data_IF_449345314046
#
_entry.id   IF_449345314046
#
_cell.length_a   1.000
_cell.length_b   1.000
_cell.length_c   1.000
_cell.angle_alpha   90.00
_cell.angle_beta   90.00
_cell.angle_gamma   90.00
#
_symmetry.space_group_name_H-M   'P 1'
#
loop_
_entity.id
_entity.type
_entity.pdbx_description
1 polymer ?
#
# COMPACT_ATOMS: atom_id res chain seq x y z
N UNK A 1 -4.67 -12.57 20.93
CA UNK A 1 -3.33 -11.25 20.47
C UNK A 1 -4.13 -10.21 19.91
N UNK A 2 -3.46 -8.36 19.87
CA UNK A 2 -4.31 -7.82 19.49
C UNK A 2 -3.06 -6.99 18.45
N UNK A 3 -3.45 -6.16 17.83
CA UNK A 3 -2.77 -5.38 16.50
C UNK A 3 -3.14 -4.38 16.89
N UNK A 4 -2.46 -3.28 15.98
CA UNK A 4 -2.67 -1.68 16.25
C UNK A 4 -2.34 -1.51 14.84
N UNK A 5 -3.02 -0.63 13.92
CA UNK A 5 -2.93 -0.25 13.04
C UNK A 5 -3.22 1.38 12.89
N UNK A 6 -2.37 2.02 12.19
CA UNK A 6 -2.76 3.71 12.01
C UNK A 6 -2.38 3.82 10.85
N UNK A 7 -3.43 4.18 9.76
CA UNK A 7 -3.64 4.72 9.12
C UNK A 7 -3.22 6.45 8.85
N UNK A 8 -1.83 6.56 8.64
CA UNK A 8 -1.21 7.85 8.23
C UNK A 8 -1.52 8.35 6.96
N UNK A 9 -0.99 9.33 6.86
CA UNK A 9 -1.04 10.34 5.41
C UNK A 9 0.28 10.20 4.73
N UNK A 10 1.56 9.51 5.26
CA UNK A 10 2.99 9.41 4.61
C UNK A 10 2.59 8.16 5.16
N UNK A 11 2.62 7.23 5.91
CA UNK A 11 2.87 6.08 6.33
C UNK A 11 1.71 5.41 6.97
N UNK A 12 1.63 4.04 6.92
CA UNK A 12 0.87 3.29 7.34
C UNK A 12 1.67 2.35 8.32
N UNK A 13 1.47 2.07 9.68
CA UNK A 13 2.42 2.20 10.74
C UNK A 13 0.98 0.46 11.68
N UNK A 14 1.98 -0.58 11.82
CA UNK A 14 1.16 -2.15 12.37
C UNK A 14 1.93 -2.63 13.60
N UNK A 15 1.10 -2.30 14.98
CA UNK A 15 2.22 -2.54 15.72
C UNK A 15 1.42 -4.34 16.17
N UNK A 16 2.53 -5.13 16.58
CA UNK A 16 2.04 -6.34 17.39
C UNK A 16 2.62 -5.68 19.02
N UNK A 17 2.84 -7.16 19.52
CA UNK A 17 3.42 -6.92 21.39
C UNK A 17 5.49 -7.09 20.76
N UNK A 18 5.37 -7.35 19.85
CA UNK A 18 6.86 -7.37 19.56
C UNK A 18 7.29 -6.61 18.24
N UNK A 19 6.12 -6.57 17.48
CA UNK A 19 7.03 -5.56 16.26
C UNK A 19 5.96 -4.55 16.33
N UNK A 20 7.18 -3.51 14.94
CA UNK A 20 6.27 -2.31 14.29
C UNK A 20 6.56 -2.75 13.16
N UNK A 21 5.75 -2.33 11.82
CA UNK A 21 6.40 -2.28 10.61
C UNK A 21 5.56 -1.10 10.17
N UNK A 22 6.32 -0.32 9.05
CA UNK A 22 6.04 0.65 8.36
C UNK A 22 5.46 0.23 7.24
N UNK A 23 4.68 0.81 6.37
CA UNK A 23 4.76 1.41 4.72
C UNK A 23 4.37 2.56 4.58
N UNK A 24 4.59 2.81 3.02
CA UNK A 24 4.57 4.32 2.74
C UNK A 24 3.03 4.52 1.99
N UNK A 25 2.36 5.23 2.21
CA UNK A 25 1.13 5.44 1.42
C UNK A 25 1.65 5.70 0.07
N UNK A 26 1.59 5.20 -0.63
CA UNK A 26 2.12 5.30 -2.32
C UNK A 26 2.19 4.03 -2.90
N UNK A 27 1.72 3.78 -4.26
CA UNK A 27 1.89 2.82 -5.46
C UNK A 27 2.50 3.90 -6.59
N UNK A 28 2.79 2.82 -7.11
CA UNK A 28 3.66 2.74 -8.59
C UNK A 28 3.02 1.98 -9.21
N UNK A 29 1.94 2.76 -10.75
CA UNK A 29 1.47 2.09 -11.59
C UNK A 29 2.54 1.65 -13.03
N UNK A 30 2.47 0.67 -13.26
CA UNK A 30 3.42 0.05 -13.99
C UNK A 30 2.52 -0.73 -15.47
N UNK A 31 2.61 -0.37 -16.52
CA UNK A 31 2.14 -1.06 -17.49
C UNK A 31 3.18 -1.35 -18.82
N UNK A 32 2.30 -1.89 -20.25
CA UNK A 32 3.59 -2.55 -20.79
C UNK A 32 4.05 -3.91 -20.89
N UNK A 33 5.12 -4.51 -20.58
CA UNK A 33 5.41 -6.09 -20.56
C UNK A 33 5.00 -6.14 -19.09
N UNK A 34 3.91 -6.26 -18.73
CA UNK A 34 3.49 -6.89 -17.32
C UNK A 34 4.23 -8.50 -17.23
N UNK A 35 4.29 -9.44 -17.67
CA UNK A 35 4.83 -10.70 -17.76
C UNK A 35 6.79 -10.95 -17.14
N UNK A 36 7.14 -9.44 -17.53
CA UNK A 36 8.60 -9.65 -17.08
C UNK A 36 8.70 -8.94 -16.22
N UNK A 37 7.72 -7.44 -15.82
CA UNK A 37 7.51 -6.95 -14.72
C UNK A 37 7.02 -8.05 -13.47
N UNK A 38 6.02 -8.54 -13.96
CA UNK A 38 5.95 -9.76 -12.35
C UNK A 38 6.62 -10.69 -12.12
N UNK A 39 7.51 -11.01 -13.30
CA UNK A 39 8.67 -12.12 -13.04
C UNK A 39 9.53 -11.00 -12.25
N UNK A 40 10.07 -10.41 -12.71
CA UNK A 40 11.08 -9.30 -11.76
C UNK A 40 10.52 -9.47 -9.96
N UNK A 41 9.47 -8.85 -10.20
CA UNK A 41 9.01 -8.30 -8.83
C UNK A 41 9.03 -9.54 -8.28
N UNK A 42 8.64 -10.85 -8.41
CA UNK A 42 8.74 -12.22 -7.67
C UNK A 42 10.06 -12.42 -7.37
N UNK A 43 10.70 -12.70 -8.38
CA UNK A 43 12.19 -13.02 -7.47
C UNK A 43 12.63 -12.08 -6.35
N UNK A 44 12.13 -11.02 -6.48
CA UNK A 44 12.83 -9.97 -5.65
C UNK A 44 11.89 -10.03 -4.48
N UNK A 45 10.84 -10.83 -4.36
CA UNK A 45 9.66 -10.94 -3.42
C UNK A 45 9.17 -9.37 -3.22
N UNK A 46 8.90 -8.76 -3.76
CA UNK A 46 8.49 -7.51 -4.07
C UNK A 46 6.70 -7.15 -4.12
N UNK A 47 6.12 -6.86 -3.17
CA UNK A 47 4.50 -6.97 -3.03
C UNK A 47 3.72 -6.21 -4.54
N UNK A 48 2.66 -6.60 -4.44
CA UNK A 48 2.49 -5.86 -6.11
C UNK A 48 1.11 -6.14 -6.18
N UNK A 49 0.10 -5.30 -6.69
CA UNK A 49 -1.49 -5.64 -6.86
C UNK A 49 -1.56 -5.40 -8.54
N UNK A 50 -1.84 -6.99 -8.91
CA UNK A 50 -1.64 -6.77 -10.52
C UNK A 50 -3.73 -6.85 -10.63
N UNK A 51 -4.01 -5.91 -12.25
CA UNK A 51 -6.00 -5.64 -11.72
C UNK A 51 -5.65 -5.10 -13.33
N UNK A 52 -6.52 -5.22 -14.33
CA UNK A 52 -7.02 -5.12 -15.20
C UNK A 52 -6.07 -4.62 -16.31
N UNK A 53 -4.74 -5.66 -16.46
CA UNK A 53 -3.85 -5.50 -17.15
C UNK A 53 -2.56 -4.67 -16.78
N UNK A 54 -2.92 -3.98 -15.49
CA UNK A 54 -1.82 -2.97 -15.16
C UNK A 54 -1.31 -3.71 -13.47
N UNK A 55 0.06 -3.32 -13.10
CA UNK A 55 0.33 -3.39 -12.00
C UNK A 55 0.77 -2.50 -10.81
N UNK A 56 0.94 -2.83 -9.74
CA UNK A 56 0.59 -1.58 -8.41
C UNK A 56 1.94 -2.10 -7.79
N UNK A 57 2.83 -1.64 -7.88
CA UNK A 57 4.16 -1.46 -6.81
C UNK A 57 3.69 -0.85 -5.94
N UNK A 58 3.07 -1.46 -4.60
CA UNK A 58 3.00 -0.65 -3.30
C UNK A 58 4.02 -0.34 -2.37
N UNK A 59 3.86 0.80 -1.57
CA UNK A 59 4.60 1.03 -0.68
C UNK A 59 5.97 1.76 -1.19
N UNK A 60 6.94 1.06 -0.01
CA UNK A 60 8.27 1.40 -0.23
C UNK A 60 9.18 1.38 -1.58
N UNK A 61 8.64 0.61 -1.74
CA UNK A 61 9.47 -0.34 -3.42
C UNK A 61 9.00 1.01 -4.56
N UNK A 62 7.47 1.52 -4.31
CA UNK A 62 6.89 2.26 -5.78
C UNK A 62 7.95 3.36 -5.59
N UNK A 63 8.03 4.16 -4.27
CA UNK A 63 8.88 5.36 -4.93
C UNK A 63 10.64 4.62 -5.13
N UNK A 64 11.39 3.31 -4.51
CA UNK A 64 12.21 2.67 -5.38
C UNK A 64 12.65 2.73 -6.72
N UNK A 65 11.35 1.96 -7.29
CA UNK A 65 11.39 1.72 -9.22
C UNK A 65 10.35 3.11 -9.55
N UNK A 66 10.27 4.37 -8.92
CA UNK A 66 9.84 5.35 -9.58
C UNK A 66 10.77 5.98 -10.63
N UNK A 67 12.20 5.82 -9.97
CA UNK A 67 13.33 6.08 -10.93
C UNK A 67 13.64 5.31 -11.79
N UNK A 68 13.56 4.37 -11.91
CA UNK A 68 13.50 3.16 -13.04
C UNK A 68 12.62 3.18 -14.16
N UNK A 69 11.15 3.67 -13.82
CA UNK A 69 9.98 3.45 -14.80
C UNK A 69 9.72 5.47 -14.90
N UNK A 70 10.56 5.81 -15.49
CA UNK A 70 10.25 7.03 -15.70
C UNK A 70 9.14 7.70 -16.22
N UNK A 71 8.29 7.12 -17.03
CA UNK A 71 6.80 7.56 -17.40
C UNK A 71 5.82 7.21 -16.20
N UNK A 72 5.91 6.09 -15.04
CA UNK A 72 5.45 6.24 -14.12
C UNK A 72 5.43 7.45 -12.94
N UNK A 73 4.20 7.61 -12.80
CA UNK A 73 4.02 8.66 -11.69
C UNK A 73 3.80 7.72 -10.34
N UNK A 74 4.17 7.92 -9.54
CA UNK A 74 3.99 7.93 -7.81
C UNK A 74 2.53 8.39 -7.41
N UNK A 75 1.63 7.82 -6.98
CA UNK A 75 0.50 7.87 -6.92
C UNK A 75 0.03 7.45 -5.11
N UNK A 76 -0.98 8.13 -4.40
CA UNK A 76 -1.27 7.56 -3.06
C UNK A 76 -2.74 6.99 -3.26
N UNK A 77 -2.61 5.87 -2.50
CA UNK A 77 -4.32 5.43 -2.26
C UNK A 77 -5.04 5.72 -1.12
N UNK A 78 -4.02 6.66 -0.07
CA UNK A 78 -5.23 8.31 0.34
C UNK A 78 -4.74 9.24 0.34
N UNK A 79 -5.42 10.35 -0.11
CA UNK A 79 -5.22 11.68 0.21
C UNK A 79 -5.94 12.30 1.16
N UNK A 80 -5.64 13.44 1.73
CA UNK A 80 -6.07 14.53 2.42
C UNK A 80 -7.08 13.42 3.77
N UNK A 81 -6.66 12.76 3.92
CA UNK A 81 -7.22 11.90 5.11
C UNK A 81 -8.26 10.85 4.72
N UNK A 82 -8.66 10.77 3.35
CA UNK A 82 -9.67 10.06 2.82
C UNK A 82 -8.73 9.28 1.51
N UNK A 83 -9.89 8.04 1.13
CA UNK A 83 -9.75 7.24 0.01
C UNK A 83 -9.15 7.78 -1.37
N UNK A 84 -8.32 7.80 -2.30
CA UNK A 84 -7.72 9.04 -2.96
C UNK A 84 -9.14 8.86 -3.94
N UNK A 85 -10.01 10.15 -4.43
CA UNK A 85 -10.77 9.52 -5.30
C UNK A 85 -10.32 9.96 -6.73
N UNK A 86 -9.24 10.53 -7.10
CA UNK A 86 -8.44 10.35 -8.44
C UNK A 86 -8.24 9.06 -8.78
N UNK A 87 -8.27 7.90 -7.97
CA UNK A 87 -7.68 6.58 -8.10
C UNK A 87 -8.27 5.63 -7.83
N UNK A 88 -8.97 5.03 -9.32
CA UNK A 88 -10.01 4.16 -9.18
C UNK A 88 -9.30 2.88 -8.03
N UNK A 89 -8.31 2.46 -8.20
CA UNK A 89 -7.71 1.15 -8.02
C UNK A 89 -7.20 1.81 -6.20
N UNK A 90 -7.67 2.90 -5.82
CA UNK A 90 -7.11 2.98 -4.52
C UNK A 90 -7.36 1.83 -3.77
N UNK A 91 -8.55 1.36 -3.60
CA UNK A 91 -9.06 0.33 -2.78
C UNK A 91 -8.37 -0.90 -2.46
N UNK A 92 -8.44 -1.15 -4.08
CA UNK A 92 -7.41 -2.43 -3.77
C UNK A 92 -5.84 -2.22 -3.42
N UNK A 93 -4.95 -1.08 -3.66
CA UNK A 93 -3.75 -1.23 -3.78
C UNK A 93 -3.78 -0.88 -1.67
N UNK A 94 -5.00 0.18 -1.09
CA UNK A 94 -4.84 0.46 -0.10
C UNK A 94 -5.07 -1.11 0.87
N UNK A 95 -6.29 -2.52 0.92
CA UNK A 95 -6.14 -3.05 0.94
C UNK A 95 -4.38 -4.52 1.10
N UNK A 96 -4.19 -4.14 0.13
CA UNK A 96 -3.03 -5.06 -0.21
C UNK A 96 -1.93 -4.63 0.76
N UNK A 97 -1.78 -3.21 0.60
CA UNK A 97 -0.83 -2.53 1.69
C UNK A 97 -1.06 -2.83 3.27
N UNK A 98 -2.53 -3.03 3.76
CA UNK A 98 -3.00 -3.24 4.89
C UNK A 98 -2.40 -4.83 5.31
N UNK A 99 -2.83 -5.82 4.59
CA UNK A 99 -2.78 -7.68 4.58
C UNK A 99 -1.28 -7.61 4.64
N UNK A 100 -0.15 -6.64 3.76
CA UNK A 100 0.68 -7.20 4.10
C UNK A 100 1.85 -6.59 5.66
N UNK A 101 0.87 -5.90 5.90
CA UNK A 101 1.32 -4.81 7.57
C UNK A 101 1.20 -5.75 8.67
N UNK A 102 -0.22 -6.48 8.46
CA UNK A 102 -0.85 -6.94 9.30
C UNK A 102 -0.66 -8.68 9.36
N UNK A 103 -0.15 -9.37 8.29
CA UNK A 103 -0.24 -10.23 7.97
C UNK A 103 -1.80 -10.96 7.80
N UNK A 104 -1.45 -12.64 7.50
CA UNK A 104 -2.73 -13.59 8.69
C UNK A 104 -2.97 -13.39 9.35
N UNK A 105 -4.30 -13.55 10.09
CA UNK A 105 -4.99 -13.52 11.44
C UNK A 105 -4.36 -15.24 11.78
N UNK A 106 -4.05 -14.90 13.15
CA UNK A 106 -3.97 -16.33 13.78
C UNK A 106 -5.62 -16.60 14.95
N UNK A 107 -6.04 -17.20 14.34
CA UNK A 107 -7.47 -17.34 14.77
C UNK A 107 -8.53 -16.23 15.08
N UNK A 108 -8.75 -15.91 16.41
CA UNK A 108 -9.41 -14.73 16.54
C UNK A 108 -8.32 -13.46 17.17
N UNK A 109 -8.79 -12.37 16.11
CA UNK A 109 -7.41 -11.59 17.04
C UNK A 109 -8.35 -10.11 16.89
N UNK A 110 -8.01 -9.12 17.96
CA UNK A 110 -8.75 -7.94 17.77
C UNK A 110 -7.58 -6.84 17.05
N UNK A 111 -8.03 -6.11 16.03
CA UNK A 111 -7.51 -4.80 15.72
C UNK A 111 -8.07 -3.55 15.70
N UNK A 112 -7.15 -2.98 16.53
CA UNK A 112 -7.10 -1.90 17.13
C UNK A 112 -6.49 -0.48 15.63
N UNK A 113 -7.47 0.37 15.55
CA UNK A 113 -7.17 0.94 14.19
C UNK A 113 -7.54 2.67 14.46
N UNK A 114 -7.02 3.23 14.02
CA UNK A 114 -6.69 4.60 13.30
C UNK A 114 -6.78 5.15 12.54
N UNK A 115 -7.32 6.13 11.84
CA UNK A 115 -7.80 6.87 10.76
C UNK A 115 -7.35 8.51 10.52
N UNK A 116 -7.07 9.02 9.74
CA UNK A 116 -6.42 10.48 10.06
C UNK A 116 -8.61 11.34 10.57
N UNK A 117 -8.24 12.74 10.83
CA UNK A 117 -9.22 12.95 11.37
C UNK A 117 -10.13 13.42 10.37
N UNK A 118 -11.41 14.09 10.55
CA UNK A 118 -12.01 14.36 9.50
C UNK A 118 -11.26 15.56 8.91
N UNK A 119 -10.85 15.57 7.45
CA UNK A 119 -10.27 17.22 6.89
C UNK A 119 -11.02 18.27 7.37
N UNK A 120 -10.21 19.18 8.16
CA UNK A 120 -11.07 20.48 8.13
C UNK A 120 -11.49 21.23 6.47
N UNK A 121 -12.41 21.54 6.46
CA UNK A 121 -12.77 22.35 5.43
C UNK A 121 -12.33 23.05 4.86
N UNK A 122 -11.39 23.61 4.34
CA UNK A 122 -10.87 24.86 4.43
C UNK A 122 -11.12 25.85 2.97
#
# INVERSE_FOLDING_TARGET
MAKGLDCGTSYYIASTEDSIKKQRNAFLTVDGDIATVKRMLKRQKIPYVEKAGKIHIIGQHAFNYAQIFSKAELKRPMKSGLLNPQEKDALPVLSSIINELLGKPEGKEVCVYCVPSKPIDV
#
